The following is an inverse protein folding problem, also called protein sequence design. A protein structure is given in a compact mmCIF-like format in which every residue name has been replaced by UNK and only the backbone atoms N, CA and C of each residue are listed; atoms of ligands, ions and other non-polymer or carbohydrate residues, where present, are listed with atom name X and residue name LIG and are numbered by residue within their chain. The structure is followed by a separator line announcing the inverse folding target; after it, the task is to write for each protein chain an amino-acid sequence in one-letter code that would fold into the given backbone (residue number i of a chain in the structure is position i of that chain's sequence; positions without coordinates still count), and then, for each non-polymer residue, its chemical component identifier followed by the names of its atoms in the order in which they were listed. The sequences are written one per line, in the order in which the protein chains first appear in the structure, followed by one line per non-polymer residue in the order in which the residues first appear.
data_IF_411063812909
#
_entry.id   IF_411063812909
#
_cell.length_a   1.000
_cell.length_b   1.000
_cell.length_c   1.000
_cell.angle_alpha   90.00
_cell.angle_beta   90.00
_cell.angle_gamma   90.00
#
_symmetry.space_group_name_H-M   'P 1'
#
loop_
_entity.id
_entity.type
_entity.pdbx_description
1 polymer ?
#
# COMPACT_ATOMS: atom_id res chain seq x y z
N UNK A 1 14.40 -10.26 -6.84
CA UNK A 1 13.53 -9.61 -7.20
C UNK A 1 13.46 -8.55 -6.25
N UNK A 2 13.14 -7.35 -6.55
CA UNK A 2 13.17 -6.19 -5.58
C UNK A 2 11.22 -6.11 -5.30
N UNK A 3 11.20 -5.38 -4.37
CA UNK A 3 9.69 -4.73 -4.02
C UNK A 3 9.29 -4.25 -5.22
N UNK A 4 9.76 -3.17 -5.71
CA UNK A 4 9.25 -2.70 -7.19
C UNK A 4 8.91 -3.46 -8.23
N UNK A 5 9.72 -4.50 -8.17
CA UNK A 5 9.26 -5.77 -9.43
C UNK A 5 8.23 -6.15 -8.95
N UNK A 6 8.81 -6.25 -7.75
CA UNK A 6 7.57 -7.10 -7.39
C UNK A 6 5.54 -7.23 -7.69
N UNK A 7 5.79 -5.17 -6.82
CA UNK A 7 4.62 -4.86 -7.42
C UNK A 7 4.01 -4.40 -8.78
N UNK A 8 4.99 -4.11 -9.42
CA UNK A 8 4.69 -4.02 -11.05
C UNK A 8 4.40 -5.26 -11.65
N UNK A 9 4.62 -6.53 -11.11
CA UNK A 9 4.72 -7.84 -11.80
C UNK A 9 2.60 -8.00 -10.99
N UNK A 10 2.32 -7.70 -10.27
CA UNK A 10 1.18 -7.72 -8.92
C UNK A 10 -0.08 -6.30 -9.89
N UNK A 11 0.87 -5.10 -10.21
CA UNK A 11 -0.42 -4.14 -10.98
C UNK A 11 -0.59 -5.13 -12.64
N UNK A 12 0.07 -5.30 -12.82
CA UNK A 12 -0.04 -5.89 -14.76
C UNK A 12 -1.26 -7.42 -14.55
N UNK A 13 -0.37 -8.36 -13.70
CA UNK A 13 -1.96 -9.26 -13.17
C UNK A 13 -3.12 -9.13 -13.02
N UNK A 14 -3.40 -7.70 -11.37
CA UNK A 14 -4.40 -7.01 -11.24
C UNK A 14 -5.17 -6.47 -12.26
N UNK A 15 -4.94 -5.69 -13.74
CA UNK A 15 -5.41 -5.57 -14.73
C UNK A 15 -5.86 -6.03 -15.46
N UNK A 16 -4.84 -7.55 -15.62
CA UNK A 16 -5.53 -8.65 -16.55
C UNK A 16 -6.50 -8.94 -16.15
N UNK A 17 -6.87 -9.54 -14.79
CA UNK A 17 -8.02 -9.64 -13.74
C UNK A 17 -9.15 -8.61 -13.98
N UNK A 18 -8.57 -7.35 -13.76
CA UNK A 18 -10.04 -6.73 -13.94
C UNK A 18 -10.82 -6.83 -15.09
N UNK A 19 -9.63 -6.41 -16.11
CA UNK A 19 -10.24 -6.60 -17.22
C UNK A 19 -11.26 -7.53 -18.09
N UNK A 20 -11.18 -8.95 -17.89
CA UNK A 20 -11.57 -10.11 -17.91
C UNK A 20 -12.33 -10.15 -17.33
N UNK A 21 -12.81 -9.52 -15.57
CA UNK A 21 -14.10 -9.43 -14.92
C UNK A 21 -14.78 -7.92 -15.50
N UNK A 22 -14.94 -7.13 -16.14
CA UNK A 22 -15.04 -6.11 -16.83
C UNK A 22 -14.96 -4.80 -15.39
N UNK A 23 -13.84 -5.55 -14.75
CA UNK A 23 -13.86 -4.57 -13.16
C UNK A 23 -13.12 -3.13 -13.88
N UNK A 24 -13.04 -2.27 -12.88
CA UNK A 24 -12.06 -1.10 -13.13
C UNK A 24 -11.02 -1.19 -12.98
N UNK A 25 -9.97 -0.78 -14.43
CA UNK A 25 -8.49 -1.73 -14.46
C UNK A 25 -7.78 -0.50 -13.63
N UNK A 26 -8.04 0.64 -13.66
CA UNK A 26 -7.43 1.81 -12.96
C UNK A 26 -7.22 1.93 -11.56
N UNK A 27 -8.40 1.94 -11.38
CA UNK A 27 -8.41 1.45 -9.31
C UNK A 27 -7.56 0.03 -9.38
N UNK A 28 -7.86 -0.72 -9.56
CA UNK A 28 -7.05 -1.62 -9.59
C UNK A 28 -5.62 -1.80 -9.73
N UNK A 29 -5.36 -1.37 -10.93
CA UNK A 29 -3.84 -0.77 -10.86
C UNK A 29 -3.48 -0.17 -9.71
N UNK A 30 -4.20 1.31 -9.26
CA UNK A 30 -3.87 2.17 -8.28
C UNK A 30 -3.90 1.32 -7.00
N UNK A 31 -4.59 0.71 -6.69
CA UNK A 31 -4.76 -0.07 -5.50
C UNK A 31 -3.56 -1.35 -5.30
N UNK A 32 -2.99 -1.85 -6.67
CA UNK A 32 -1.56 -2.64 -6.41
C UNK A 32 -0.33 -1.74 -6.65
N UNK A 33 -0.38 -0.59 -7.32
CA UNK A 33 1.11 -0.06 -6.62
C UNK A 33 1.27 1.01 -5.28
N UNK A 34 -0.03 0.75 -4.71
CA UNK A 34 0.28 1.54 -3.33
C UNK A 34 -0.02 0.36 -2.29
N UNK A 35 -0.24 -0.77 -1.84
CA UNK A 35 -0.48 -1.60 -1.37
C UNK A 35 0.66 -2.02 -0.71
N UNK A 36 1.98 -1.82 -1.51
CA UNK A 36 3.17 -2.36 -1.08
C UNK A 36 3.96 -0.82 -0.68
N UNK A 37 3.43 -0.16 -0.32
CA UNK A 37 4.55 1.22 0.49
C UNK A 37 4.99 1.16 1.52
N UNK A 38 4.57 0.17 2.77
CA UNK A 38 4.46 0.15 4.27
C UNK A 38 5.34 -1.00 4.57
N UNK A 39 5.59 -1.44 3.66
CA UNK A 39 6.98 -2.50 4.04
C UNK A 39 8.51 -1.86 4.98
N UNK A 40 8.83 -2.01 5.98
CA UNK A 40 10.27 -1.90 6.29
C UNK A 40 11.30 -2.17 5.36
N UNK A 41 12.29 -1.82 5.62
CA UNK A 41 13.53 -2.79 5.20
C UNK A 41 13.59 -4.23 5.72
N UNK A 42 14.25 -5.18 4.80
CA UNK A 42 14.32 -6.42 4.81
C UNK A 42 12.82 -7.22 4.76
N UNK A 43 11.52 -6.19 4.70
CA UNK A 43 10.68 -6.98 3.99
C UNK A 43 9.73 -7.65 5.21
N UNK A 44 9.17 -9.26 5.45
CA UNK A 44 8.69 -9.47 6.40
C UNK A 44 9.50 -9.88 7.65
N UNK A 45 10.78 -9.79 7.69
CA UNK A 45 11.95 -9.94 8.88
C UNK A 45 11.86 -8.70 9.29
N UNK A 46 12.23 -7.79 8.65
CA UNK A 46 11.60 -6.42 9.42
C UNK A 46 10.04 -5.69 10.18
N UNK A 47 9.16 -6.60 9.74
CA UNK A 47 7.93 -6.20 9.82
C UNK A 47 7.76 -7.22 11.26
N UNK A 48 8.65 -7.95 11.44
CA UNK A 48 7.95 -8.84 12.54
C UNK A 48 8.51 -7.94 13.80
N UNK A 49 10.27 -7.65 13.20
CA UNK A 49 11.21 -7.33 14.21
C UNK A 49 10.41 -5.75 14.81
N UNK A 50 9.97 -5.06 13.98
CA UNK A 50 9.15 -3.98 14.47
C UNK A 50 8.18 -3.98 14.82
N UNK A 51 7.09 -5.18 14.84
CA UNK A 51 5.62 -5.39 15.64
C UNK A 51 6.24 -5.96 16.68
N UNK A 52 7.36 -6.48 17.03
CA UNK A 52 7.57 -7.01 18.68
C UNK A 52 8.35 -5.94 19.26
N UNK A 53 8.69 -4.52 18.50
CA UNK A 53 9.79 -3.70 19.48
C UNK A 53 8.73 -2.76 19.57
N UNK A 54 7.61 -2.36 18.55
CA UNK A 54 6.61 -1.44 18.82
C UNK A 54 4.95 -2.29 19.82
N UNK A 55 5.32 -3.15 20.21
CA UNK A 55 4.20 -3.58 21.35
C UNK A 55 3.44 -2.89 21.69
N UNK A 56 4.26 -2.36 22.74
CA UNK A 56 3.69 -1.39 23.84
C UNK A 56 3.37 -0.39 23.31
N UNK A 57 3.43 -0.08 21.73
CA UNK A 57 3.05 1.09 21.31
C UNK A 57 2.42 1.31 20.39
N UNK A 58 1.47 -0.10 20.43
CA UNK A 58 -0.02 -0.26 19.23
C UNK A 58 0.94 -1.52 18.14
N UNK A 59 1.82 -1.84 18.39
CA UNK A 59 2.59 -2.41 17.19
C UNK A 59 2.87 -2.43 15.70
N UNK A 60 3.03 -2.80 14.90
CA UNK A 60 3.62 -2.34 13.44
C UNK A 60 2.70 -3.35 12.82
N UNK A 61 2.00 -2.78 11.54
CA UNK A 61 1.85 -3.71 10.10
C UNK A 61 2.01 -3.04 9.16
N UNK A 62 2.00 -3.16 7.77
CA UNK A 62 3.01 -3.28 7.01
C UNK A 62 1.35 -2.51 6.26
N UNK A 63 0.31 -3.10 5.88
CA UNK A 63 -0.69 -2.36 5.50
C UNK A 63 -1.47 -0.88 6.23
N UNK A 64 -1.38 -1.21 7.31
CA UNK A 64 -1.72 -0.04 8.27
C UNK A 64 -0.45 1.22 7.81
N UNK A 65 0.26 1.28 8.03
CA UNK A 65 1.87 2.18 7.48
C UNK A 65 1.63 2.41 5.96
N UNK A 66 1.26 1.46 5.36
CA UNK A 66 1.09 1.71 3.54
C UNK A 66 -0.25 3.23 3.37
N UNK A 67 -1.33 3.04 4.29
CA UNK A 67 -2.40 3.91 4.33
C UNK A 67 -1.90 4.89 5.43
N UNK A 68 -1.04 5.26 6.30
CA UNK A 68 -0.79 6.12 6.75
C UNK A 68 0.17 7.00 6.09
N UNK A 69 0.95 6.05 5.25
CA UNK A 69 2.05 7.32 4.33
C UNK A 69 0.92 7.65 3.42
N UNK A 70 0.34 7.47 2.59
CA UNK A 70 -0.52 7.93 1.60
C UNK A 70 -1.54 9.06 2.29
N UNK A 71 -2.00 9.36 3.48
CA UNK A 71 -2.80 9.98 4.40
C UNK A 71 -2.11 10.83 4.86
N UNK A 72 -1.47 10.44 5.79
CA UNK A 72 -0.34 11.19 7.07
C UNK A 72 0.91 11.61 6.36
N UNK A 73 2.10 10.91 6.14
CA UNK A 73 3.20 11.16 6.09
C UNK A 73 4.05 11.95 4.90
N UNK A 74 3.41 11.33 3.43
CA UNK A 74 4.40 11.84 2.64
C UNK A 74 3.44 13.70 2.67
N UNK A 75 4.04 14.72 2.00
CA UNK A 75 3.84 15.63 2.10
C UNK A 75 4.71 16.40 0.63
N UNK A 76 3.45 16.02 -0.75
CA UNK A 76 4.12 16.67 -1.38
C UNK A 76 3.33 17.64 -2.07
N UNK A 77 2.31 18.25 -1.30
CA UNK A 77 1.48 19.21 -1.57
C UNK A 77 1.15 20.19 -0.58
N UNK A 78 1.61 21.03 -0.69
CA UNK A 78 1.40 22.13 0.31
C UNK A 78 0.37 22.45 1.11
N UNK A 79 -0.71 22.26 0.79
CA UNK A 79 -2.73 22.56 1.73
C UNK A 79 -2.90 21.15 2.48
N UNK A 80 -2.46 19.98 2.01
CA UNK A 80 -3.02 18.81 2.82
C UNK A 80 -1.61 17.93 2.99
N UNK A 81 -1.98 17.08 4.19
CA UNK A 81 -1.02 16.51 4.73
C UNK A 81 -1.37 15.02 3.94
N UNK A 82 -0.82 13.94 3.34
CA UNK A 82 -0.77 12.87 2.52
C UNK A 82 -0.89 13.36 1.27
N UNK A 83 -1.56 12.36 0.45
CA UNK A 83 -2.10 12.31 -1.45
C UNK A 83 -3.05 12.73 -1.78
N UNK A 84 -3.91 12.66 -0.78
CA UNK A 84 -5.69 13.01 -1.10
C UNK A 84 -6.11 12.09 -1.93
N UNK A 85 -5.95 10.65 -1.64
CA UNK A 85 -6.33 9.72 -2.77
C UNK A 85 -7.74 9.42 -2.78
N UNK A 86 -8.85 8.36 -4.01
CA UNK A 86 -9.85 8.84 -3.71
C UNK A 86 -10.18 7.56 -2.57
N UNK A 87 -11.57 7.77 -2.36
CA UNK A 87 -11.85 6.91 -1.51
C UNK A 87 -11.98 5.49 -1.98
N UNK A 88 -12.19 5.32 -3.16
CA UNK A 88 -11.99 3.65 -3.16
C UNK A 88 -11.09 3.25 -3.24
N UNK A 89 -9.56 4.26 -4.08
CA UNK A 89 -8.20 3.67 -3.60
C UNK A 89 -7.62 3.43 -2.18
N UNK A 90 -7.80 4.37 -1.45
CA UNK A 90 -7.72 3.99 0.18
C UNK A 90 -8.71 3.19 0.70
N UNK A 91 -9.54 2.66 0.11
CA UNK A 91 -10.18 1.80 1.19
C UNK A 91 -9.95 0.46 0.24
N UNK A 92 -9.70 0.23 -0.92
CA UNK A 92 -9.33 -0.72 -1.67
C UNK A 92 -7.89 -1.18 -1.06
N UNK A 93 -7.27 -0.21 -0.56
CA UNK A 93 -6.01 -0.64 0.31
C UNK A 93 -5.80 -0.90 1.47
N UNK A 94 -7.14 -0.81 2.36
CA UNK A 94 -7.07 -1.52 3.64
C UNK A 94 -7.51 -3.22 3.48
N UNK A 95 -8.40 -3.44 2.38
CA UNK A 95 -9.28 -4.68 2.13
C UNK A 95 -9.05 -5.50 1.79
N UNK A 96 -7.37 -5.67 0.89
CA UNK A 96 -6.70 -6.10 0.03
C UNK A 96 -5.79 -8.14 1.08
#
# INVERSE_FOLDING_TARGET
RTRLTHTLEVAQLGRSIARSLGANEDLTEAICLAHDLGHPPFGHAGEHALNALMKDHGGFNHNTQSYRIVTELENRYPDFMGLNLTYETREGMLKH
#
